data_IF_767687515212
#
_entry.id   IF_767687515212
#
_cell.length_a   1.000
_cell.length_b   1.000
_cell.length_c   1.000
_cell.angle_alpha   90.00
_cell.angle_beta   90.00
_cell.angle_gamma   90.00
#
_symmetry.space_group_name_H-M   'P 1'
#
loop_
_entity.id
_entity.type
_entity.pdbx_description
1 polymer ?
#
# COMPACT_ATOMS: atom_id res chain seq x y z
N UNK A 1 76.71 -20.56 9.45
CA UNK A 1 77.83 -20.42 9.07
C UNK A 1 78.50 -20.72 7.56
N UNK A 2 78.76 -19.72 6.63
CA UNK A 2 78.48 -19.21 5.53
C UNK A 2 79.76 -20.32 4.31
N UNK A 3 79.35 -20.17 3.36
CA UNK A 3 80.26 -18.67 2.61
C UNK A 3 79.35 -18.26 0.95
N UNK A 4 79.59 -16.82 1.06
CA UNK A 4 80.36 -16.15 0.11
C UNK A 4 80.38 -16.70 -1.44
N UNK A 5 80.17 -15.59 -2.67
CA UNK A 5 79.82 -14.50 -2.93
C UNK A 5 80.53 -13.90 -4.07
N UNK A 6 80.48 -13.27 -4.69
CA UNK A 6 80.14 -12.16 -6.00
C UNK A 6 81.28 -12.60 -7.22
N UNK A 7 81.68 -11.60 -7.85
CA UNK A 7 81.37 -9.95 -8.14
C UNK A 7 81.12 -9.56 -9.37
N UNK A 8 81.38 -7.89 -10.17
CA UNK A 8 81.86 -7.39 -11.11
C UNK A 8 80.29 -6.81 -11.88
N UNK A 9 80.42 -5.76 -12.14
CA UNK A 9 80.93 -4.29 -12.17
C UNK A 9 79.92 -3.20 -12.34
N UNK A 10 80.69 -2.22 -11.36
CA UNK A 10 80.70 -0.71 -11.68
C UNK A 10 79.86 0.21 -11.77
N UNK A 11 80.25 1.70 -11.18
CA UNK A 11 79.77 2.68 -11.32
C UNK A 11 78.62 3.42 -11.55
N UNK A 12 77.91 4.67 -11.58
CA UNK A 12 78.28 5.77 -10.73
C UNK A 12 77.51 6.57 -10.82
N UNK A 13 76.80 7.60 -9.34
CA UNK A 13 77.35 8.00 -8.98
C UNK A 13 77.12 9.58 -8.56
N UNK A 14 76.03 10.01 -8.24
CA UNK A 14 75.98 11.41 -7.05
C UNK A 14 74.54 12.06 -6.83
N UNK A 15 74.80 12.10 -5.65
CA UNK A 15 74.36 13.18 -4.80
C UNK A 15 73.49 14.24 -5.13
N UNK A 16 72.98 14.64 -4.09
CA UNK A 16 72.71 15.32 -2.91
C UNK A 16 71.26 15.47 -2.37
N UNK A 17 71.21 16.23 -1.15
CA UNK A 17 70.12 16.29 0.08
C UNK A 17 69.89 17.96 0.02
N UNK A 18 68.63 18.43 0.55
CA UNK A 18 68.31 19.14 1.45
C UNK A 18 67.21 20.42 0.90
N UNK A 19 65.82 20.34 1.30
CA UNK A 19 65.13 20.83 2.74
C UNK A 19 65.58 22.80 2.94
N UNK A 20 64.31 23.35 2.77
CA UNK A 20 63.70 23.30 4.00
C UNK A 20 61.78 24.40 3.07
N UNK A 21 60.70 24.02 3.85
CA UNK A 21 60.02 24.93 4.94
C UNK A 21 59.12 25.88 4.79
N UNK A 22 58.13 25.38 4.82
CA UNK A 22 57.08 26.89 4.84
C UNK A 22 55.18 26.27 4.55
N UNK A 23 54.38 26.26 5.35
CA UNK A 23 52.88 26.30 5.33
C UNK A 23 52.75 27.52 4.82
N UNK A 24 51.45 27.52 3.28
CA UNK A 24 50.58 28.25 4.12
C UNK A 24 49.39 27.88 2.91
N UNK A 25 48.22 27.72 3.38
CA UNK A 25 47.03 27.70 3.07
C UNK A 25 46.38 29.53 3.03
N UNK A 26 45.69 29.62 2.18
CA UNK A 26 44.22 29.44 2.21
C UNK A 26 43.30 29.51 1.06
N UNK A 27 42.46 29.06 0.99
CA UNK A 27 40.75 29.43 0.10
C UNK A 27 40.96 28.78 -1.14
N UNK A 28 39.07 27.71 -1.43
CA UNK A 28 38.44 28.13 -2.43
C UNK A 28 38.51 28.73 -3.93
N UNK A 29 38.58 27.73 -4.66
CA UNK A 29 37.45 28.05 -5.90
C UNK A 29 37.97 26.76 -6.60
N UNK A 30 36.75 25.73 -6.12
CA UNK A 30 36.42 24.48 -6.81
C UNK A 30 36.31 24.52 -8.58
N UNK A 31 36.58 25.31 -9.35
CA UNK A 31 36.59 25.65 -10.76
C UNK A 31 36.23 24.24 -11.23
N UNK A 32 34.87 23.83 -11.92
CA UNK A 32 34.54 22.60 -12.73
C UNK A 32 34.94 22.83 -13.74
N UNK A 33 35.89 22.71 -14.37
CA UNK A 33 35.98 22.69 -15.81
C UNK A 33 35.81 21.23 -16.60
N UNK A 34 34.34 21.47 -17.05
CA UNK A 34 33.97 20.48 -17.76
C UNK A 34 35.22 20.46 -19.21
N UNK A 35 35.95 19.59 -18.71
CA UNK A 35 36.54 19.12 -20.76
C UNK A 35 35.90 18.86 -21.38
N UNK A 36 35.98 19.31 -22.79
CA UNK A 36 34.94 18.91 -23.74
C UNK A 36 36.09 17.08 -24.46
N UNK A 37 36.19 16.26 -23.65
CA UNK A 37 36.28 15.22 -24.48
C UNK A 37 35.08 14.51 -24.68
N UNK A 38 35.13 13.79 -25.98
CA UNK A 38 34.00 12.64 -26.59
C UNK A 38 33.40 11.96 -25.36
N UNK A 39 34.09 11.42 -24.56
CA UNK A 39 33.18 10.55 -23.25
C UNK A 39 32.53 11.84 -22.46
N UNK A 40 33.13 12.97 -21.82
CA UNK A 40 32.24 14.06 -21.30
C UNK A 40 30.95 14.29 -21.84
N UNK A 41 30.65 14.54 -23.73
CA UNK A 41 29.68 14.35 -24.07
C UNK A 41 28.11 13.60 -24.03
N UNK A 42 28.62 12.26 -23.61
CA UNK A 42 28.48 10.84 -23.71
C UNK A 42 27.61 10.77 -22.79
N UNK A 43 28.11 11.36 -21.63
CA UNK A 43 28.28 11.18 -20.31
C UNK A 43 26.69 12.31 -19.74
N UNK A 44 27.25 13.21 -20.67
CA UNK A 44 26.33 14.30 -20.41
C UNK A 44 24.67 14.00 -21.18
N UNK A 45 24.94 13.48 -22.50
CA UNK A 45 23.82 13.00 -22.83
C UNK A 45 23.02 11.83 -21.64
N UNK A 46 23.90 11.15 -21.29
CA UNK A 46 22.97 10.14 -20.38
C UNK A 46 22.54 10.58 -19.33
N UNK A 47 23.02 11.68 -18.68
CA UNK A 47 22.37 12.02 -17.41
C UNK A 47 21.37 13.05 -17.74
N UNK A 48 21.26 13.78 -19.11
CA UNK A 48 20.26 14.53 -19.64
C UNK A 48 18.87 13.61 -19.79
N UNK A 49 19.31 12.40 -20.21
CA UNK A 49 18.18 11.71 -20.83
C UNK A 49 17.48 10.65 -19.70
N UNK A 50 18.53 10.60 -19.02
CA UNK A 50 18.11 10.10 -17.25
C UNK A 50 16.64 10.98 -16.45
N UNK A 51 17.77 12.25 -16.37
CA UNK A 51 16.82 13.58 -16.04
C UNK A 51 15.65 13.84 -16.81
N UNK A 52 15.70 13.17 -18.00
CA UNK A 52 13.98 13.85 -18.54
C UNK A 52 12.75 13.00 -18.71
N UNK A 53 14.07 11.43 -18.45
CA UNK A 53 13.02 10.11 -18.22
C UNK A 53 12.07 10.38 -16.50
N UNK A 54 13.18 10.67 -15.64
CA UNK A 54 12.63 11.26 -14.70
C UNK A 54 11.66 12.24 -14.82
N UNK A 55 11.46 13.27 -14.84
CA UNK A 55 10.81 14.37 -15.36
C UNK A 55 9.19 13.63 -15.86
N UNK A 56 9.72 12.79 -17.10
CA UNK A 56 8.50 12.63 -17.82
C UNK A 56 7.53 11.37 -17.05
N UNK A 57 8.16 10.73 -16.04
CA UNK A 57 7.70 9.99 -15.33
C UNK A 57 7.05 10.77 -13.86
N UNK A 58 7.93 11.53 -13.11
CA UNK A 58 6.91 12.34 -12.26
C UNK A 58 5.72 13.01 -13.02
N UNK A 59 5.63 13.85 -14.38
CA UNK A 59 4.74 14.19 -15.00
C UNK A 59 3.50 13.66 -15.01
N UNK A 60 3.15 11.82 -15.55
CA UNK A 60 2.92 11.00 -15.84
C UNK A 60 1.81 10.67 -14.78
N UNK A 61 2.55 10.56 -13.39
CA UNK A 61 2.24 10.18 -12.32
C UNK A 61 1.10 11.96 -11.49
N UNK A 62 1.60 12.95 -12.13
CA UNK A 62 1.13 13.89 -11.80
C UNK A 62 -0.49 14.46 -12.04
N UNK A 63 -0.61 14.51 -13.42
CA UNK A 63 -1.68 14.43 -14.77
C UNK A 63 -3.10 13.40 -14.02
N UNK A 64 -3.09 12.73 -12.90
CA UNK A 64 -4.42 12.18 -12.57
C UNK A 64 -4.94 12.50 -11.30
N UNK A 65 -4.68 14.16 -11.36
CA UNK A 65 -5.41 15.07 -11.19
C UNK A 65 -7.01 14.97 -11.66
N UNK A 66 -8.43 15.36 -10.82
CA UNK A 66 -9.92 15.52 -11.53
C UNK A 66 -10.13 16.87 -11.83
N UNK A 67 -11.00 17.49 -12.94
CA UNK A 67 -10.98 19.22 -12.98
C UNK A 67 -11.66 19.19 -12.04
N UNK A 68 -11.50 20.68 -11.50
CA UNK A 68 -12.55 21.13 -10.33
C UNK A 68 -13.58 22.22 -11.72
N UNK A 69 -14.61 21.58 -11.45
CA UNK A 69 -15.65 22.51 -11.91
C UNK A 69 -15.70 23.44 -10.83
N UNK A 70 -16.18 24.33 -11.28
CA UNK A 70 -16.74 25.46 -10.48
C UNK A 70 -17.80 25.33 -9.06
N UNK A 71 -17.35 25.51 -7.43
CA UNK A 71 -18.48 25.89 -6.55
C UNK A 71 -18.02 27.34 -6.07
N UNK A 72 -18.28 28.42 -5.53
CA UNK A 72 -17.91 29.53 -4.96
C UNK A 72 -17.41 29.24 -3.32
N UNK A 73 -16.93 29.80 -2.96
CA UNK A 73 -16.28 29.84 -1.29
C UNK A 73 -17.13 30.83 -0.68
N UNK A 74 -17.52 29.49 0.62
CA UNK A 74 -18.90 29.63 1.29
C UNK A 74 -17.86 29.58 2.71
N UNK A 75 -17.57 31.29 3.01
CA UNK A 75 -16.82 31.32 4.15
C UNK A 75 -17.69 30.64 5.41
N UNK A 76 -17.69 29.68 5.89
CA UNK A 76 -18.21 28.20 6.65
C UNK A 76 -16.99 27.88 7.80
N UNK A 77 -16.77 28.15 8.73
CA UNK A 77 -15.81 27.67 9.62
C UNK A 77 -16.27 26.61 9.99
N UNK A 78 -15.35 25.74 9.55
CA UNK A 78 -15.46 23.86 10.06
C UNK A 78 -15.98 24.17 11.33
N UNK A 79 -17.15 23.58 11.75
CA UNK A 79 -17.49 22.51 12.62
C UNK A 79 -16.37 21.59 13.66
N UNK A 80 -16.02 21.24 14.34
CA UNK A 80 -15.40 19.94 14.47
C UNK A 80 -16.32 18.73 14.05
N UNK A 81 -15.74 17.71 13.83
CA UNK A 81 -16.45 16.27 13.53
C UNK A 81 -17.47 16.28 14.85
N UNK A 82 -18.94 16.51 14.37
CA UNK A 82 -19.89 15.77 15.26
C UNK A 82 -19.65 14.65 16.08
N UNK A 83 -19.20 14.86 17.42
CA UNK A 83 -19.05 13.51 18.41
C UNK A 83 -21.20 13.94 18.54
N UNK A 84 -21.74 12.55 17.66
CA UNK A 84 -22.71 12.65 17.71
C UNK A 84 -23.99 12.59 19.16
N UNK A 85 -24.14 13.88 19.46
CA UNK A 85 -24.72 14.06 21.08
C UNK A 85 -25.92 12.93 20.46
N UNK A 86 -25.99 11.91 21.57
CA UNK A 86 -26.93 10.91 21.89
C UNK A 86 -28.21 11.61 22.37
N UNK A 87 -29.41 12.01 20.85
CA UNK A 87 -30.44 12.23 20.64
C UNK A 87 -31.36 11.75 21.59
N UNK A 88 -31.91 12.68 22.23
CA UNK A 88 -32.41 12.12 23.82
C UNK A 88 -33.99 11.30 23.40
N UNK A 89 -33.50 10.16 23.68
CA UNK A 89 -34.36 8.97 23.34
C UNK A 89 -34.39 7.84 25.05
N UNK A 90 -35.27 7.87 26.26
CA UNK A 90 -35.23 7.11 26.88
C UNK A 90 -33.46 6.59 27.51
N UNK A 91 -33.13 7.30 28.42
CA UNK A 91 -31.95 6.47 29.50
C UNK A 91 -31.86 5.37 29.86
N UNK A 92 -31.74 4.99 28.85
CA UNK A 92 -30.13 3.49 28.83
C UNK A 92 -28.86 4.28 29.24
N UNK A 93 -28.52 3.98 30.50
CA UNK A 93 -26.71 4.58 30.52
C UNK A 93 -25.78 3.77 29.98
N UNK A 94 -25.63 2.80 28.90
CA UNK A 94 -24.32 2.56 27.92
C UNK A 94 -25.59 2.73 26.85
N UNK A 95 -24.12 3.48 26.28
CA UNK A 95 -23.80 3.28 24.52
C UNK A 95 -24.23 1.87 23.93
N UNK A 96 -24.65 2.25 22.22
CA UNK A 96 -25.42 0.99 21.70
C UNK A 96 -24.71 0.45 21.27
N UNK A 97 -24.50 -0.67 21.20
CA UNK A 97 -23.59 -1.54 20.59
C UNK A 97 -22.66 -1.36 18.98
N UNK A 98 -21.93 -1.71 19.14
CA UNK A 98 -20.94 -0.83 18.27
C UNK A 98 -21.46 -1.60 16.90
N UNK A 99 -21.76 -1.24 15.66
CA UNK A 99 -21.95 -1.90 14.40
C UNK A 99 -20.85 -2.25 13.68
N UNK A 100 -20.37 -3.73 13.25
CA UNK A 100 -19.15 -4.27 12.60
C UNK A 100 -19.27 -4.52 10.81
N UNK A 101 -18.44 -3.95 10.15
CA UNK A 101 -17.89 -4.58 9.08
C UNK A 101 -17.41 -6.10 8.68
N UNK A 102 -18.12 -7.07 8.09
CA UNK A 102 -16.75 -7.85 8.21
C UNK A 102 -16.66 -7.96 6.53
N UNK A 103 -15.19 -8.25 6.11
CA UNK A 103 -14.90 -8.75 5.10
C UNK A 103 -14.66 -9.92 4.89
N UNK A 104 -15.07 -11.21 4.39
CA UNK A 104 -15.10 -12.42 4.12
C UNK A 104 -14.44 -12.58 3.52
N UNK A 105 -13.31 -12.97 3.31
CA UNK A 105 -12.68 -13.61 1.72
C UNK A 105 -12.42 -15.32 1.92
N UNK A 106 -12.02 -15.85 0.51
CA UNK A 106 -12.33 -16.75 0.33
C UNK A 106 -11.82 -17.23 -1.32
N UNK A 107 -11.20 -18.48 -1.81
CA UNK A 107 -10.69 -18.78 -3.52
C UNK A 107 -11.52 -19.63 -3.80
N UNK A 108 -10.87 -20.41 -4.45
CA UNK A 108 -11.62 -21.65 -5.29
C UNK A 108 -11.91 -22.78 -4.37
N UNK A 109 -13.37 -22.72 -4.55
CA UNK A 109 -14.05 -23.88 -3.82
C UNK A 109 -14.57 -23.91 -2.56
N UNK A 110 -14.09 -22.50 -2.05
CA UNK A 110 -14.49 -21.88 -0.51
C UNK A 110 -15.82 -21.19 -0.29
N UNK A 111 -16.79 -21.25 -1.38
CA UNK A 111 -17.97 -20.57 -1.31
C UNK A 111 -18.85 -21.06 -0.57
N UNK A 112 -18.96 -22.34 -0.18
CA UNK A 112 -19.96 -23.53 0.85
C UNK A 112 -19.04 -22.47 2.49
N UNK A 113 -17.84 -22.72 2.64
CA UNK A 113 -16.98 -22.13 3.74
C UNK A 113 -17.55 -20.93 4.30
N UNK A 114 -17.44 -20.15 2.48
CA UNK A 114 -17.52 -18.16 3.19
C UNK A 114 -19.09 -18.57 3.77
N UNK A 115 -20.15 -18.99 3.03
CA UNK A 115 -21.36 -19.06 3.25
C UNK A 115 -21.53 -19.69 5.08
N UNK A 116 -21.28 -20.65 5.27
CA UNK A 116 -21.34 -21.28 7.14
C UNK A 116 -20.62 -20.16 8.07
N UNK A 117 -19.35 -19.75 7.55
CA UNK A 117 -18.94 -18.32 8.24
C UNK A 117 -19.66 -17.50 8.79
N UNK A 118 -20.69 -16.51 7.32
CA UNK A 118 -21.48 -16.24 7.23
C UNK A 118 -22.25 -15.98 8.55
N UNK A 119 -22.94 -17.49 7.98
CA UNK A 119 -23.96 -17.87 9.23
C UNK A 119 -23.36 -18.06 10.79
N UNK A 120 -22.42 -18.16 11.02
CA UNK A 120 -21.62 -18.09 12.11
C UNK A 120 -21.51 -16.60 13.15
N UNK A 121 -21.64 -15.97 12.22
CA UNK A 121 -20.85 -14.69 12.33
C UNK A 121 -22.38 -13.67 12.41
N UNK A 122 -23.78 -14.34 11.83
CA UNK A 122 -24.38 -13.48 11.49
C UNK A 122 -25.02 -12.45 12.36
N UNK A 123 -25.31 -10.87 12.46
CA UNK A 123 -25.94 -10.31 12.94
C UNK A 123 -26.57 -8.82 12.06
N UNK A 124 -28.36 -8.53 12.56
CA UNK A 124 -28.77 -7.49 11.44
C UNK A 124 -28.19 -6.43 11.73
N UNK A 125 -27.50 -5.74 12.11
CA UNK A 125 -26.81 -4.26 12.67
C UNK A 125 -25.35 -4.65 11.95
N UNK A 126 -24.81 -5.67 11.73
CA UNK A 126 -24.02 -5.60 11.30
C UNK A 126 -23.88 -5.75 9.41
N UNK A 127 -22.88 -5.27 8.59
CA UNK A 127 -22.46 -5.14 7.58
C UNK A 127 -21.52 -6.50 6.80
N UNK A 128 -21.85 -7.36 5.94
CA UNK A 128 -21.03 -8.17 5.44
C UNK A 128 -20.55 -8.12 3.71
N UNK A 129 -19.28 -8.16 3.93
CA UNK A 129 -18.38 -8.26 1.97
C UNK A 129 -18.29 -9.04 1.83
N UNK A 130 -18.66 -10.15 0.91
CA UNK A 130 -18.35 -11.61 0.49
C UNK A 130 -16.92 -11.62 -0.76
N UNK A 131 -16.15 -12.34 -0.65
CA UNK A 131 -15.06 -11.99 -1.89
C UNK A 131 -14.59 -13.35 -1.97
N UNK A 132 -14.67 -13.77 -3.57
CA UNK A 132 -14.05 -14.86 -4.03
C UNK A 132 -12.98 -14.11 -5.01
N UNK A 133 -11.72 -14.34 -4.75
CA UNK A 133 -10.62 -14.36 -5.74
C UNK A 133 -10.82 -14.80 -7.00
N UNK A 134 -9.31 -14.07 -8.06
CA UNK A 134 -9.49 -14.54 -9.20
C UNK A 134 -9.37 -16.16 -9.46
N UNK A 135 -8.91 -16.82 -8.61
CA UNK A 135 -8.66 -18.65 -8.98
C UNK A 135 -10.10 -19.67 -8.72
N UNK A 136 -11.19 -18.25 -7.95
CA UNK A 136 -12.85 -19.00 -8.27
C UNK A 136 -13.35 -18.49 -9.36
N UNK A 137 -14.04 -19.61 -10.28
CA UNK A 137 -14.63 -19.20 -11.23
C UNK A 137 -15.63 -18.34 -11.86
N UNK A 138 -16.18 -17.72 -12.50
CA UNK A 138 -17.53 -17.29 -12.37
C UNK A 138 -18.64 -17.26 -11.92
N UNK A 139 -19.04 -18.91 -11.98
CA UNK A 139 -19.83 -19.73 -11.77
C UNK A 139 -19.82 -19.90 -9.77
N UNK A 140 -18.77 -19.89 -9.43
CA UNK A 140 -18.89 -19.99 -8.05
C UNK A 140 -19.21 -18.80 -7.06
N UNK A 141 -18.87 -17.75 -8.15
CA UNK A 141 -19.12 -16.35 -7.34
C UNK A 141 -20.65 -16.07 -7.75
N UNK A 142 -21.21 -16.80 -8.70
CA UNK A 142 -22.52 -16.02 -8.86
C UNK A 142 -23.41 -17.70 -8.18
N UNK A 143 -23.39 -18.28 -7.96
CA UNK A 143 -23.84 -19.33 -6.79
C UNK A 143 -23.29 -19.13 -5.48
N UNK A 144 -22.47 -18.00 -5.09
CA UNK A 144 -22.52 -17.99 -3.57
C UNK A 144 -23.47 -16.35 -4.16
N UNK A 145 -23.62 -15.80 -4.60
CA UNK A 145 -24.54 -14.55 -4.73
C UNK A 145 -25.72 -15.00 -4.89
N UNK A 146 -26.18 -15.86 -5.23
CA UNK A 146 -27.63 -16.43 -5.39
C UNK A 146 -27.93 -17.42 -4.21
N UNK A 147 -26.67 -18.25 -3.39
CA UNK A 147 -27.01 -18.50 -2.10
C UNK A 147 -27.23 -17.52 -1.26
N UNK A 148 -26.51 -16.55 -1.47
CA UNK A 148 -26.93 -15.06 -0.28
C UNK A 148 -27.85 -14.52 -0.22
N UNK A 149 -28.67 -14.94 -1.34
CA UNK A 149 -29.68 -13.78 -2.12
C UNK A 149 -31.07 -15.14 -1.54
N UNK A 150 -31.00 -16.38 -1.78
CA UNK A 150 -31.88 -17.41 -1.17
C UNK A 150 -32.43 -17.45 0.73
N UNK A 151 -31.32 -16.89 1.27
CA UNK A 151 -31.31 -16.77 2.37
C UNK A 151 -32.64 -15.56 2.83
N UNK A 152 -33.62 -16.12 3.47
CA UNK A 152 -34.68 -14.55 3.95
C UNK A 152 -34.27 -13.22 4.97
N UNK A 153 -33.36 -14.20 5.97
CA UNK A 153 -33.41 -13.35 6.71
C UNK A 153 -32.05 -12.12 6.04
N UNK A 154 -31.23 -12.81 5.28
CA UNK A 154 -30.16 -11.72 4.68
C UNK A 154 -30.54 -11.03 3.21
N UNK A 155 -31.63 -11.69 2.86
CA UNK A 155 -32.70 -10.85 1.85
C UNK A 155 -33.75 -9.57 2.54
N UNK A 156 -33.78 -10.04 3.49
CA UNK A 156 -34.37 -8.62 4.63
C UNK A 156 -34.04 -7.48 4.99
N UNK A 157 -33.16 -7.73 5.43
CA UNK A 157 -32.07 -7.08 5.98
C UNK A 157 -31.19 -6.07 5.03
N UNK A 158 -31.06 -6.75 4.16
CA UNK A 158 -30.00 -6.09 3.00
C UNK A 158 -28.61 -5.90 3.54
N UNK A 159 -27.69 -6.73 4.40
CA UNK A 159 -26.75 -6.41 4.72
C UNK A 159 -25.65 -7.21 4.26
N UNK A 160 -25.79 -8.12 3.56
CA UNK A 160 -24.52 -8.59 2.68
C UNK A 160 -24.63 -8.58 1.04
N UNK A 161 -23.24 -8.15 0.70
CA UNK A 161 -23.12 -8.13 -0.62
C UNK A 161 -21.84 -8.54 -0.95
N UNK A 162 -21.92 -9.07 -2.44
CA UNK A 162 -20.61 -10.62 -2.99
C UNK A 162 -20.24 -9.43 -3.96
N UNK A 163 -18.79 -9.57 -3.51
CA UNK A 163 -18.44 -8.71 -4.66
C UNK A 163 -17.85 -9.53 -5.93
N UNK A 164 -18.48 -8.64 -6.74
CA UNK A 164 -18.84 -8.63 -8.93
C UNK A 164 -17.59 -8.60 -9.09
N UNK A 165 -16.44 -7.88 -8.91
CA UNK A 165 -14.73 -8.53 -9.45
C UNK A 165 -14.21 -8.59 -8.90
N UNK A 166 -13.30 -9.27 -8.89
CA UNK A 166 -12.38 -10.68 -8.01
C UNK A 166 -11.07 -9.88 -8.03
N UNK A 167 -10.30 -10.26 -6.90
CA UNK A 167 -9.21 -9.89 -7.17
C UNK A 167 -8.25 -10.75 -7.18
N UNK A 168 -6.84 -10.16 -7.79
CA UNK A 168 -5.89 -12.00 -8.05
C UNK A 168 -5.05 -11.50 -6.60
N UNK A 169 -5.22 -12.77 -5.85
CA UNK A 169 -4.44 -12.86 -4.64
C UNK A 169 -3.58 -13.92 -5.09
N UNK A 170 -1.98 -13.30 -4.36
CA UNK A 170 -1.04 -14.67 -4.33
C UNK A 170 -0.66 -14.59 -2.56
N UNK A 171 -1.08 -15.94 -2.21
CA UNK A 171 -1.04 -15.64 -0.59
C UNK A 171 0.31 -15.41 0.00
N UNK A 172 1.40 -15.76 -1.01
CA UNK A 172 2.77 -15.14 -0.63
C UNK A 172 3.56 -14.29 -1.27
N UNK A 173 2.39 -13.56 -1.79
CA UNK A 173 2.50 -12.01 -1.98
C UNK A 173 2.06 -10.16 -1.52
N UNK A 174 2.04 -9.43 -1.73
CA UNK A 174 1.38 -7.60 -0.85
C UNK A 174 0.27 -8.23 -1.69
N UNK A 175 -0.58 -9.26 -2.42
CA UNK A 175 -1.99 -8.86 -2.87
C UNK A 175 -2.91 -9.27 -1.78
N UNK A 176 -2.70 -10.03 -1.33
CA UNK A 176 -3.35 -10.56 -0.02
C UNK A 176 -3.77 -8.86 0.71
N UNK A 177 -2.58 -8.39 1.25
CA UNK A 177 -2.98 -7.10 1.37
C UNK A 177 -3.86 -5.94 0.82
N UNK A 178 -3.44 -6.35 -0.27
CA UNK A 178 -4.46 -5.65 -1.33
C UNK A 178 -5.60 -5.67 -1.92
N UNK A 179 -6.17 -6.64 -0.93
CA UNK A 179 -7.44 -7.22 -1.85
C UNK A 179 -8.16 -6.83 -0.11
N UNK A 180 -7.28 -6.79 0.59
CA UNK A 180 -8.02 -6.15 2.27
C UNK A 180 -8.59 -4.83 2.09
N UNK A 181 -7.24 -4.13 1.77
CA UNK A 181 -7.71 -2.54 1.48
C UNK A 181 -8.74 -2.37 0.49
N UNK A 182 -8.76 -2.94 -0.43
CA UNK A 182 -9.77 -2.91 -1.33
C UNK A 182 -11.25 -3.27 -0.92
N UNK A 183 -11.12 -4.61 -0.41
CA UNK A 183 -12.63 -4.84 0.41
C UNK A 183 -12.85 -3.60 1.43
N UNK A 184 -12.40 -3.13 1.96
CA UNK A 184 -11.94 -1.91 3.09
C UNK A 184 -12.90 -0.34 2.61
N UNK A 185 -11.96 -0.31 1.32
CA UNK A 185 -12.34 0.94 0.92
C UNK A 185 -13.63 0.98 -0.10
N UNK A 186 -13.98 -0.26 -0.53
CA UNK A 186 -15.42 -0.16 -1.29
C UNK A 186 -16.28 -0.45 0.04
N UNK A 187 -16.17 -0.84 1.16
CA UNK A 187 -17.23 -0.50 1.99
C UNK A 187 -16.88 0.69 2.94
N UNK A 188 -16.03 1.60 3.02
CA UNK A 188 -16.27 2.67 3.52
C UNK A 188 -16.90 3.79 2.40
N UNK A 189 -16.73 3.47 0.91
CA UNK A 189 -17.91 4.57 0.38
C UNK A 189 -18.96 3.84 -0.22
N UNK A 190 -19.59 2.39 0.11
CA UNK A 190 -20.92 2.27 -0.06
C UNK A 190 -21.47 1.52 0.91
N UNK A 191 -21.02 1.18 2.17
CA UNK A 191 -21.77 0.77 3.13
C UNK A 191 -21.53 1.18 4.69
N UNK A 192 -22.55 2.84 4.39
CA UNK A 192 -22.31 3.44 5.79
C UNK A 192 -22.89 2.90 6.84
N UNK A 193 -22.46 3.49 7.86
CA UNK A 193 -23.05 3.22 9.60
C UNK A 193 -22.06 1.79 10.30
N UNK A 194 -21.08 1.84 9.92
CA UNK A 194 -19.99 0.72 10.22
C UNK A 194 -18.76 1.63 11.43
N UNK A 195 -18.55 0.75 12.51
CA UNK A 195 -17.35 1.25 13.84
C UNK A 195 -16.05 0.59 13.78
N UNK A 196 -16.48 -1.04 13.54
CA UNK A 196 -15.18 -1.38 13.14
C UNK A 196 -15.18 -2.53 12.14
N UNK A 197 -13.87 -2.45 11.15
CA UNK A 197 -13.69 -3.32 10.45
C UNK A 197 -12.91 -4.69 10.69
N UNK A 198 -13.51 -5.43 10.00
CA UNK A 198 -13.17 -7.27 10.85
C UNK A 198 -12.73 -7.69 9.64
N UNK A 199 -11.83 -8.36 8.99
CA UNK A 199 -11.53 -9.23 8.11
C UNK A 199 -10.72 -10.56 9.03
N UNK A 200 -12.01 -11.46 7.79
CA UNK A 200 -11.93 -13.07 7.99
C UNK A 200 -11.61 -13.92 7.02
N UNK A 201 -11.09 -14.85 6.29
CA UNK A 201 -10.83 -15.89 5.61
C UNK A 201 -11.61 -16.98 5.64
N UNK A 202 -12.09 -17.71 4.81
CA UNK A 202 -12.36 -18.87 4.57
C UNK A 202 -12.51 -20.29 5.39
N UNK A 203 -11.14 -19.93 6.33
CA UNK A 203 -10.78 -21.00 7.34
C UNK A 203 -10.99 -20.53 8.31
N UNK A 204 -11.46 -19.00 9.05
CA UNK A 204 -12.10 -18.86 10.30
C UNK A 204 -13.08 -19.35 10.55
N UNK A 205 -13.30 -19.27 12.11
CA UNK A 205 -14.68 -19.67 12.76
C UNK A 205 -14.09 -18.66 14.40
N UNK A 206 -15.52 -17.95 14.30
CA UNK A 206 -15.84 -17.84 15.75
C UNK A 206 -15.74 -18.88 16.80
N UNK A 207 -15.05 -18.59 17.99
CA UNK A 207 -15.44 -19.24 18.96
C UNK A 207 -16.26 -19.15 19.87
N UNK A 208 -16.83 -17.76 19.84
CA UNK A 208 -17.46 -17.37 20.64
C UNK A 208 -18.83 -16.10 20.01
N UNK A 209 -19.56 -16.55 20.21
CA UNK A 209 -21.14 -15.71 19.96
C UNK A 209 -20.87 -14.02 20.41
N UNK A 210 -22.17 -13.78 19.12
CA UNK A 210 -22.00 -11.98 18.83
C UNK A 210 -21.96 -11.28 20.10
N UNK A 211 -23.36 -12.05 21.13
CA UNK A 211 -24.09 -11.49 21.62
C UNK A 211 -23.27 -12.11 22.92
#
# INVERSE_FOLDING_TARGET
APPTGCPFRHRSDYRRCAVTRGEMQPQHALSINLTSTKEGKRLLCLLSASLASLLLFILSFSCRLPSPLSSRPRLQSNPPIPFREPSSASASTTPPPPSLAYFISGSNGDGDRVLRLLHAVYHPKNRYLLHLDSSASQDQRERLALAVQSVPVFKAAGNVDVMGKPDTVNPRGSTVVSATLHGAAIMLRYLEEWDWFINLSASDYPLITQD
#
